data_IF_247204047125
#
_entry.id   IF_247204047125
#
_cell.length_a   1.000
_cell.length_b   1.000
_cell.length_c   1.000
_cell.angle_alpha   90.00
_cell.angle_beta   90.00
_cell.angle_gamma   90.00
#
_symmetry.space_group_name_H-M   'P 1'
#
loop_
_entity.id
_entity.type
_entity.pdbx_description
1 polymer ?
#
# COMPACT_ATOMS: atom_id res chain seq x y z
N UNK A 1 62.70 -15.46 -6.63
CA UNK A 1 62.05 -14.06 -7.32
C UNK A 1 61.96 -13.22 -6.72
N UNK A 2 62.61 -11.86 -7.20
CA UNK A 2 62.57 -10.23 -6.42
C UNK A 2 61.59 -9.75 -5.95
N UNK A 3 61.82 -9.56 -5.12
CA UNK A 3 60.56 -8.46 -4.17
C UNK A 3 60.13 -7.53 -5.08
N UNK A 4 60.49 -6.61 -6.19
CA UNK A 4 59.82 -5.79 -7.05
C UNK A 4 59.05 -7.03 -8.03
N UNK A 5 59.37 -7.70 -8.00
CA UNK A 5 58.41 -8.62 -9.27
C UNK A 5 57.56 -9.05 -8.81
N UNK A 6 57.16 -9.33 -7.56
CA UNK A 6 56.01 -9.88 -6.59
C UNK A 6 54.83 -8.54 -7.10
N UNK A 7 55.35 -7.35 -6.28
CA UNK A 7 55.29 -6.28 -5.87
C UNK A 7 54.59 -5.64 -7.24
N UNK A 8 55.27 -5.76 -8.61
CA UNK A 8 54.67 -5.61 -9.76
C UNK A 8 53.30 -6.19 -10.20
N UNK A 9 53.65 -8.00 -9.93
CA UNK A 9 52.46 -8.99 -10.32
C UNK A 9 51.41 -8.41 -9.43
N UNK A 10 51.71 -8.03 -8.10
CA UNK A 10 50.71 -7.50 -7.31
C UNK A 10 49.38 -6.76 -7.74
N UNK A 11 50.11 -5.58 -8.49
CA UNK A 11 49.76 -4.27 -8.88
C UNK A 11 48.94 -4.40 -10.06
N UNK A 12 49.62 -5.90 -11.07
CA UNK A 12 49.11 -5.63 -12.29
C UNK A 12 47.91 -6.62 -12.13
N UNK A 13 47.48 -7.64 -11.45
CA UNK A 13 46.47 -8.58 -10.71
C UNK A 13 45.21 -6.96 -10.80
N UNK A 14 45.76 -6.42 -9.19
CA UNK A 14 44.94 -5.42 -9.11
C UNK A 14 44.25 -4.34 -10.19
N UNK A 15 44.57 -4.29 -10.57
CA UNK A 15 44.36 -3.32 -11.92
C UNK A 15 43.80 -4.18 -13.46
N UNK A 16 43.86 -5.61 -13.20
CA UNK A 16 42.71 -6.43 -13.98
C UNK A 16 41.54 -6.92 -13.45
N UNK A 17 41.05 -6.12 -11.93
CA UNK A 17 39.70 -6.53 -11.48
C UNK A 17 38.97 -5.84 -12.72
N UNK A 18 38.55 -5.96 -13.46
CA UNK A 18 37.38 -5.32 -13.60
C UNK A 18 36.32 -4.48 -12.38
N UNK A 19 36.25 -3.73 -12.43
CA UNK A 19 35.17 -3.11 -11.16
C UNK A 19 33.97 -3.36 -12.06
N UNK A 20 33.59 -4.73 -12.61
CA UNK A 20 32.43 -4.74 -12.77
C UNK A 20 31.50 -4.29 -11.45
N UNK A 21 31.18 -2.65 -11.15
CA UNK A 21 29.97 -2.16 -10.59
C UNK A 21 29.16 -2.98 -11.45
N UNK A 22 28.47 -4.17 -11.10
CA UNK A 22 27.10 -4.60 -11.79
C UNK A 22 26.36 -3.15 -11.58
N UNK A 23 26.05 -1.68 -11.76
CA UNK A 23 25.25 -1.69 -11.68
C UNK A 23 24.09 -2.30 -11.95
N UNK A 24 23.64 -2.83 -11.53
CA UNK A 24 21.88 -3.55 -11.49
C UNK A 24 21.32 -2.53 -11.60
N UNK A 25 21.01 -2.18 -13.23
CA UNK A 25 20.02 -1.34 -13.34
C UNK A 25 18.60 -2.20 -12.98
N UNK A 26 17.77 -1.97 -12.09
CA UNK A 26 16.71 -2.78 -11.82
C UNK A 26 15.83 -1.88 -12.91
N UNK A 27 16.05 -1.77 -13.53
CA UNK A 27 14.96 -2.15 -15.51
C UNK A 27 13.77 -2.55 -15.02
N UNK A 28 13.41 -3.18 -13.88
CA UNK A 28 11.94 -3.24 -13.38
C UNK A 28 11.44 -2.18 -12.90
N UNK A 29 11.13 -1.30 -13.82
CA UNK A 29 9.67 -0.20 -13.73
C UNK A 29 8.66 -1.49 -14.03
N UNK A 30 7.97 -2.17 -13.20
CA UNK A 30 6.57 -2.37 -13.12
C UNK A 30 5.83 -0.91 -13.91
N UNK A 31 5.32 -1.08 -14.88
CA UNK A 31 4.78 -0.08 -15.52
C UNK A 31 3.48 -0.07 -14.59
N UNK A 32 3.71 0.87 -13.80
CA UNK A 32 2.39 1.32 -12.30
C UNK A 32 1.19 1.91 -13.37
N UNK A 33 0.45 1.27 -13.61
CA UNK A 33 -0.83 1.43 -14.33
C UNK A 33 -1.66 2.05 -13.25
N UNK A 34 -1.68 3.34 -13.80
CA UNK A 34 -2.82 4.10 -12.29
C UNK A 34 -4.27 3.84 -13.04
N UNK A 35 -4.78 3.01 -12.47
CA UNK A 35 -6.33 2.79 -12.84
C UNK A 35 -7.14 3.33 -11.41
N UNK A 36 -8.12 4.13 -11.91
CA UNK A 36 -9.13 4.51 -11.09
C UNK A 36 -10.06 3.85 -10.35
N UNK A 37 -10.50 2.98 -8.97
CA UNK A 37 -11.17 2.61 -9.00
C UNK A 37 -12.38 3.17 -9.16
N UNK A 38 -13.68 1.86 -9.93
CA UNK A 38 -14.73 2.28 -10.71
C UNK A 38 -16.09 2.38 -9.33
N UNK A 39 -16.84 3.01 -9.45
CA UNK A 39 -17.74 3.49 -8.42
C UNK A 39 -18.85 2.99 -8.08
N UNK A 40 -19.13 2.18 -7.58
CA UNK A 40 -20.60 1.55 -7.41
C UNK A 40 -22.16 2.22 -7.80
N UNK A 41 -22.52 1.85 -8.68
CA UNK A 41 -23.99 2.36 -8.65
C UNK A 41 -24.82 2.71 -7.75
N UNK A 42 -25.07 2.02 -6.65
CA UNK A 42 -25.85 2.19 -5.12
C UNK A 42 -24.75 1.89 -4.34
N UNK A 43 -24.62 2.36 -3.30
CA UNK A 43 -24.17 2.54 -1.86
C UNK A 43 -24.87 2.77 -0.68
N UNK A 44 -25.28 1.82 0.51
CA UNK A 44 -25.92 1.77 1.88
C UNK A 44 -24.59 2.23 2.75
N UNK A 45 -24.82 2.41 3.61
CA UNK A 45 -24.39 2.56 5.41
C UNK A 45 -25.46 2.49 6.14
N UNK A 46 -25.48 1.53 7.48
CA UNK A 46 -26.06 0.98 8.13
C UNK A 46 -28.04 1.27 7.70
N UNK A 47 -28.01 0.95 6.66
CA UNK A 47 -29.40 0.89 6.40
C UNK A 47 -29.91 2.22 5.59
N UNK A 48 -28.99 3.25 5.56
CA UNK A 48 -29.14 4.88 4.67
C UNK A 48 -28.60 4.96 3.37
N UNK A 49 -29.23 5.01 2.34
CA UNK A 49 -28.97 5.15 1.19
C UNK A 49 -27.70 6.39 0.80
N UNK A 50 -26.74 5.85 -0.01
CA UNK A 50 -25.69 7.40 0.07
C UNK A 50 -26.18 7.80 -1.37
N UNK A 51 -26.56 8.89 -1.10
CA UNK A 51 -26.89 9.94 -2.84
C UNK A 51 -25.93 9.98 -3.69
N UNK A 52 -25.35 9.15 -4.30
CA UNK A 52 -24.56 8.89 -5.36
C UNK A 52 -25.02 9.59 -6.76
N UNK A 53 -26.03 10.09 -6.77
CA UNK A 53 -26.77 11.22 -7.68
C UNK A 53 -26.20 12.26 -7.63
N UNK A 54 -25.67 13.16 -6.58
CA UNK A 54 -25.12 14.35 -6.53
C UNK A 54 -23.75 14.23 -6.50
N UNK A 55 -23.27 15.17 -7.63
CA UNK A 55 -22.10 15.18 -8.41
C UNK A 55 -21.02 15.29 -7.08
N UNK A 56 -20.98 16.08 -6.02
CA UNK A 56 -20.03 16.60 -5.24
C UNK A 56 -20.00 15.47 -3.95
N UNK A 57 -21.33 14.25 -3.76
CA UNK A 57 -20.90 13.49 -3.02
C UNK A 57 -20.11 12.29 -4.01
N UNK A 58 -20.37 11.66 -5.12
CA UNK A 58 -19.44 11.00 -5.91
C UNK A 58 -18.26 11.63 -5.82
N UNK A 59 -17.85 12.66 -6.40
CA UNK A 59 -16.34 13.21 -6.74
C UNK A 59 -15.39 13.02 -5.16
N UNK A 60 -16.35 13.11 -4.09
CA UNK A 60 -15.17 13.00 -3.26
C UNK A 60 -15.18 11.29 -2.78
N UNK A 61 -16.30 10.64 -2.33
CA UNK A 61 -16.26 8.89 -2.54
C UNK A 61 -15.05 8.62 -3.79
N UNK A 62 -14.79 9.33 -5.11
CA UNK A 62 -13.88 8.89 -6.43
C UNK A 62 -12.28 9.16 -5.48
N UNK A 63 -12.72 10.57 -4.86
CA UNK A 63 -10.79 10.64 -4.31
C UNK A 63 -10.67 9.98 -3.22
N UNK A 64 -11.56 9.62 -2.21
CA UNK A 64 -10.99 9.41 -0.87
C UNK A 64 -10.75 7.67 -1.57
N UNK A 65 -11.46 6.71 -2.42
CA UNK A 65 -11.14 5.72 -3.17
C UNK A 65 -9.65 5.17 -4.04
N UNK A 66 -9.51 6.88 -4.61
CA UNK A 66 -8.20 6.48 -5.17
C UNK A 66 -7.02 6.74 -4.02
N UNK A 67 -7.33 7.75 -3.23
CA UNK A 67 -6.18 7.68 -2.13
C UNK A 67 -5.93 6.23 -1.93
N UNK A 68 -7.17 5.72 -1.05
CA UNK A 68 -7.49 4.50 -0.52
C UNK A 68 -6.04 3.71 -0.91
N UNK A 69 -6.78 3.22 -2.39
CA UNK A 69 -5.96 2.15 -3.44
C UNK A 69 -4.64 2.53 -3.50
N UNK A 70 -4.08 3.93 -3.48
CA UNK A 70 -2.37 4.10 -3.92
C UNK A 70 -1.91 4.11 -2.16
N UNK A 71 -2.85 4.13 -0.98
CA UNK A 71 -1.90 4.73 0.28
C UNK A 71 -1.41 3.06 0.97
N UNK A 72 -0.58 2.31 -0.17
CA UNK A 72 -0.65 1.07 0.24
C UNK A 72 -0.09 0.42 1.44
N UNK A 73 0.96 0.95 2.17
CA UNK A 73 1.85 1.01 3.37
C UNK A 73 0.58 1.11 4.60
N UNK A 74 -0.45 2.52 4.49
CA UNK A 74 -0.81 2.62 5.61
C UNK A 74 -1.97 1.54 5.75
N UNK A 75 -2.81 1.13 4.34
CA UNK A 75 -3.89 0.90 3.71
C UNK A 75 -3.60 -0.99 4.65
N UNK A 76 -2.32 -1.44 4.36
CA UNK A 76 -2.15 -2.68 5.04
C UNK A 76 -2.02 -3.09 6.57
N UNK A 77 -1.27 -1.91 7.17
CA UNK A 77 -1.13 -1.95 8.43
C UNK A 77 -2.75 -1.47 9.16
N UNK A 78 -3.91 -1.00 7.90
CA UNK A 78 -5.10 -0.57 9.19
C UNK A 78 -5.92 -1.89 8.79
N UNK A 79 -5.32 -3.11 7.45
CA UNK A 79 -6.13 -4.15 7.69
C UNK A 79 -6.08 -5.39 8.54
N UNK A 80 -4.33 -5.43 9.41
CA UNK A 80 -3.91 -5.82 10.34
C UNK A 80 -4.55 -5.53 11.15
N UNK A 81 -4.82 -4.15 11.67
CA UNK A 81 -5.84 -3.66 13.11
C UNK A 81 -7.30 -4.23 12.68
N UNK A 82 -7.73 -4.18 11.52
CA UNK A 82 -9.50 -4.45 11.43
C UNK A 82 -9.46 -5.82 11.81
N UNK A 83 -8.26 -6.22 11.32
CA UNK A 83 -8.31 -8.26 11.41
C UNK A 83 -8.55 -8.64 12.85
N UNK A 84 -7.51 -7.90 13.41
CA UNK A 84 -7.42 -8.01 15.15
C UNK A 84 -8.59 -7.34 15.83
N UNK A 85 -9.55 -6.38 15.63
CA UNK A 85 -10.06 -5.52 16.56
C UNK A 85 -11.77 -5.77 16.38
N UNK A 86 -11.80 -6.12 14.77
CA UNK A 86 -13.28 -6.01 14.31
C UNK A 86 -13.61 -7.33 14.66
N UNK A 87 -13.60 -8.47 15.11
CA UNK A 87 -14.51 -9.70 16.13
C UNK A 87 -14.92 -8.97 17.55
N UNK A 88 -14.14 -8.18 18.11
CA UNK A 88 -14.19 -7.33 19.12
C UNK A 88 -15.37 -6.34 19.00
N UNK A 89 -15.36 -5.50 18.44
CA UNK A 89 -16.24 -4.38 17.82
C UNK A 89 -17.65 -4.30 17.48
N UNK A 90 -17.83 -5.61 16.61
CA UNK A 90 -18.67 -6.21 16.34
C UNK A 90 -19.66 -6.81 17.11
N UNK A 91 -18.77 -7.79 17.90
CA UNK A 91 -19.78 -8.54 19.45
C UNK A 91 -20.52 -6.99 20.69
N UNK A 92 -19.17 -6.13 20.36
CA UNK A 92 -20.15 -4.86 21.18
C UNK A 92 -21.32 -3.82 20.20
N UNK A 93 -21.16 -4.30 19.11
CA UNK A 93 -22.29 -3.30 18.29
C UNK A 93 -23.12 -4.22 18.34
N UNK A 94 -23.05 -5.53 18.29
CA UNK A 94 -23.96 -6.29 18.34
C UNK A 94 -25.21 -6.51 19.95
N UNK A 95 -24.15 -6.09 20.98
CA UNK A 95 -24.76 -6.45 22.18
C UNK A 95 -25.86 -5.34 22.23
N UNK A 96 -25.07 -4.01 21.95
CA UNK A 96 -25.88 -2.78 21.92
C UNK A 96 -26.88 -2.23 21.00
N UNK A 97 -27.41 -3.05 20.00
CA UNK A 97 -28.25 -2.90 18.91
C UNK A 97 -27.98 -1.88 17.88
N UNK A 98 -26.52 -1.83 17.87
CA UNK A 98 -25.66 -0.70 16.66
C UNK A 98 -25.55 -1.50 15.21
N UNK A 99 -26.06 -1.24 14.40
CA UNK A 99 -25.82 -1.09 13.51
C UNK A 99 -24.42 -1.71 13.25
N UNK A 100 -23.90 -3.31 12.30
CA UNK A 100 -22.60 -3.62 12.02
C UNK A 100 -21.27 -2.51 11.30
N UNK A 101 -22.02 -1.94 10.27
CA UNK A 101 -21.49 -1.14 9.71
C UNK A 101 -20.44 0.00 10.32
N UNK A 102 -21.01 0.68 11.26
CA UNK A 102 -19.97 1.13 12.40
C UNK A 102 -18.82 0.93 12.80
N UNK A 103 -19.00 -0.55 12.51
CA UNK A 103 -17.37 -1.16 12.79
C UNK A 103 -16.19 -0.55 11.95
N UNK A 104 -16.87 0.00 10.89
CA UNK A 104 -15.40 0.37 9.47
C UNK A 104 -15.25 1.67 10.16
N UNK A 105 -16.23 2.69 10.80
CA UNK A 105 -16.05 4.14 11.53
C UNK A 105 -14.72 3.80 12.20
N UNK A 106 -14.81 2.76 12.93
CA UNK A 106 -13.90 2.32 13.86
C UNK A 106 -12.08 2.21 13.78
N UNK A 107 -12.44 1.88 12.42
CA UNK A 107 -11.06 1.83 12.00
C UNK A 107 -10.65 3.62 10.80
N UNK A 108 -11.63 4.06 10.20
CA UNK A 108 -11.43 5.24 9.18
C UNK A 108 -10.83 6.13 10.77
N UNK A 109 -11.26 6.31 12.26
CA UNK A 109 -10.78 7.00 12.62
C UNK A 109 -9.86 6.59 13.78
N UNK A 110 -8.77 5.49 13.17
CA UNK A 110 -7.74 4.46 13.84
C UNK A 110 -6.23 5.12 12.82
#
# INVERSE_FOLDING_TARGET
MSMSKRLTIFLTLLLLFPAAVFSQHVTGQLPQRVVLPELPDKLDFAGEKVPLDYFDVRESLQRDMAVLCYWHSSMMYTMQLAHRYLPVIESILKENGIPEDFKYLCIAES
#
